data_IF_891261768412
#
_entry.id   IF_891261768412
#
_cell.length_a   1.000
_cell.length_b   1.000
_cell.length_c   1.000
_cell.angle_alpha   90.00
_cell.angle_beta   90.00
_cell.angle_gamma   90.00
#
_symmetry.space_group_name_H-M   'P 1'
#
loop_
_entity.id
_entity.type
_entity.pdbx_description
1 polymer ?
#
# COMPACT_ATOMS: atom_id res chain seq x y z
N UNK A 1 10.05 -0.31 -3.51
CA UNK A 1 9.92 -0.01 -2.37
C UNK A 1 10.23 -0.95 -1.54
N UNK A 2 10.15 -0.94 -0.03
CA UNK A 2 9.74 -2.23 0.53
C UNK A 2 9.01 -2.72 1.45
N UNK A 3 8.70 -3.73 1.72
CA UNK A 3 7.24 -4.29 2.42
C UNK A 3 7.07 -2.98 3.92
N UNK A 4 8.28 -3.10 4.31
CA UNK A 4 7.94 -2.00 5.42
C UNK A 4 7.81 -0.62 5.06
N UNK A 5 8.19 0.02 4.18
CA UNK A 5 7.83 1.09 3.67
C UNK A 5 6.54 1.20 3.38
N UNK A 6 5.62 0.36 2.20
CA UNK A 6 4.68 0.54 2.13
C UNK A 6 3.55 0.33 3.59
N UNK A 7 4.09 -0.70 4.53
CA UNK A 7 3.58 -0.70 6.31
C UNK A 7 3.45 1.00 6.68
N UNK A 8 4.59 1.51 6.83
CA UNK A 8 4.58 2.81 7.17
C UNK A 8 3.69 4.04 6.21
N UNK A 9 3.90 3.79 4.77
CA UNK A 9 2.64 4.25 3.89
C UNK A 9 1.36 4.26 4.52
N UNK A 10 0.72 2.93 4.57
CA UNK A 10 -0.72 2.39 5.07
C UNK A 10 -1.14 3.45 6.31
N UNK A 11 0.05 3.18 7.36
CA UNK A 11 0.27 3.65 8.71
C UNK A 11 -0.46 5.45 8.41
N UNK A 12 0.71 6.38 7.44
CA UNK A 12 0.02 7.59 7.10
C UNK A 12 -1.04 7.96 6.70
N UNK A 13 -1.31 7.15 6.09
CA UNK A 13 -2.82 7.00 5.93
C UNK A 13 -4.38 6.65 6.46
N UNK A 14 -3.68 6.22 7.93
CA UNK A 14 -4.81 6.37 9.02
C UNK A 14 -5.60 4.54 8.16
N UNK A 15 -5.25 3.86 7.79
CA UNK A 15 -5.86 2.45 7.00
C UNK A 15 -5.17 1.75 8.15
N UNK A 16 -6.34 0.42 8.06
CA UNK A 16 -5.88 -1.31 8.98
C UNK A 16 -5.53 -2.06 7.36
N UNK A 17 -5.13 -3.46 7.37
CA UNK A 17 -4.39 -3.92 6.28
C UNK A 17 -5.32 -4.38 4.98
N UNK A 18 -7.02 -4.40 5.81
CA UNK A 18 -8.45 -4.73 5.10
C UNK A 18 -8.53 -3.54 4.11
N UNK A 19 -8.44 -2.20 4.14
CA UNK A 19 -8.71 -1.20 3.70
C UNK A 19 -7.81 -1.16 2.60
N UNK A 20 -6.39 -0.93 3.13
CA UNK A 20 -5.41 -0.63 2.20
C UNK A 20 -5.32 -1.84 0.77
N UNK A 21 -5.88 -2.95 1.08
CA UNK A 21 -6.29 -4.20 0.36
C UNK A 21 -7.19 -3.92 -0.57
N UNK A 22 -8.13 -3.35 -0.03
CA UNK A 22 -9.48 -2.74 -0.54
C UNK A 22 -9.30 -1.67 -1.82
N UNK A 23 -8.82 -0.40 -0.93
CA UNK A 23 -7.52 0.39 -1.99
C UNK A 23 -6.84 -0.16 -3.18
N UNK A 24 -5.93 -0.92 -2.78
CA UNK A 24 -5.31 -1.29 -3.97
C UNK A 24 -5.86 -2.38 -4.90
N UNK A 25 -6.66 -2.26 -4.38
CA UNK A 25 -7.88 -4.08 -5.33
C UNK A 25 -6.97 -5.31 -5.33
N UNK A 26 -6.32 -5.61 -4.15
CA UNK A 26 -5.42 -6.85 -4.11
C UNK A 26 -6.79 -7.20 -2.52
N UNK A 27 -6.77 -9.18 -2.61
CA UNK A 27 -6.75 -9.64 -1.40
C UNK A 27 -5.62 -8.79 0.31
N UNK A 28 -6.51 -9.25 1.50
CA UNK A 28 -6.09 -8.64 2.51
C UNK A 28 -4.42 -9.45 2.50
N UNK A 29 -4.72 -11.29 2.11
CA UNK A 29 -3.43 -12.02 2.08
C UNK A 29 -2.29 -11.53 1.18
N UNK A 30 -2.82 -11.31 -0.24
CA UNK A 30 -2.01 -10.52 -1.08
C UNK A 30 -0.75 -9.67 -0.24
N UNK A 31 -2.01 -8.56 0.31
CA UNK A 31 -1.35 -7.30 0.94
C UNK A 31 -0.50 -7.73 2.78
N UNK A 32 -0.72 -8.32 2.93
CA UNK A 32 -0.38 -9.02 4.22
C UNK A 32 1.55 -9.96 3.67
N UNK A 33 1.40 -10.52 2.07
CA UNK A 33 2.69 -10.78 2.68
C UNK A 33 3.65 -9.95 1.62
N UNK A 34 3.26 -8.65 0.94
CA UNK A 34 3.37 -7.22 0.68
C UNK A 34 4.34 -6.59 1.41
N UNK A 35 3.87 -6.47 2.72
CA UNK A 35 4.34 -5.82 3.58
C UNK A 35 5.75 -6.67 4.26
N UNK A 36 5.59 -8.25 4.14
CA UNK A 36 6.66 -8.49 4.38
C UNK A 36 8.03 -8.74 3.46
N UNK A 37 7.59 -8.53 2.04
CA UNK A 37 8.71 -8.75 1.31
C UNK A 37 9.80 -7.49 1.36
N UNK A 38 10.98 -8.17 1.11
CA UNK A 38 11.97 -7.57 0.85
C UNK A 38 11.97 -6.22 -0.17
N UNK A 39 11.37 -6.35 -1.10
CA UNK A 39 11.22 -5.96 -2.27
C UNK A 39 9.40 -6.00 -2.95
N UNK A 40 8.99 -5.02 -3.14
CA UNK A 40 7.57 -5.32 -3.45
C UNK A 40 7.05 -4.86 -5.05
N UNK A 41 6.68 -5.54 -5.66
CA UNK A 41 6.45 -5.56 -7.48
C UNK A 41 5.96 -3.90 -7.25
N UNK A 42 6.66 -3.62 -8.57
CA UNK A 42 6.69 -2.12 -9.23
C UNK A 42 5.05 -1.95 -9.79
N UNK A 43 4.34 -2.13 -9.54
CA UNK A 43 3.02 -2.12 -10.07
C UNK A 43 2.46 -1.52 -8.45
N UNK A 44 2.30 -2.30 -7.19
CA UNK A 44 2.18 -1.74 -6.06
C UNK A 44 2.65 -0.44 -5.75
N UNK A 45 3.72 -0.23 -5.94
CA UNK A 45 4.52 1.05 -5.49
C UNK A 45 3.95 1.83 -5.91
N UNK A 46 3.87 2.11 -7.77
CA UNK A 46 2.80 3.06 -8.53
C UNK A 46 1.67 3.47 -7.62
N UNK A 47 1.01 2.20 -7.68
CA UNK A 47 -0.20 2.26 -7.53
C UNK A 47 -0.84 3.42 -5.68
N UNK A 48 0.57 2.76 -4.86
CA UNK A 48 0.26 3.66 -3.90
C UNK A 48 1.03 5.11 -4.33
N UNK A 49 1.59 5.23 -4.92
CA UNK A 49 1.94 6.52 -5.32
C UNK A 49 0.70 7.26 -6.18
N UNK A 50 -0.03 6.94 -7.00
CA UNK A 50 -1.12 7.56 -7.13
C UNK A 50 -1.94 7.85 -6.48
N UNK A 51 -2.51 6.79 -5.38
CA UNK A 51 -3.54 6.83 -3.93
C UNK A 51 -2.71 8.22 -3.56
N UNK A 52 -1.78 8.22 -3.10
CA UNK A 52 -0.96 9.00 -2.33
C UNK A 52 -1.14 10.71 -2.88
N UNK A 53 -1.16 10.60 -4.15
CA UNK A 53 -0.79 12.08 -4.84
C UNK A 53 -2.76 12.07 -5.11
N UNK A 54 -3.64 11.34 -5.67
CA UNK A 54 -5.01 11.58 -5.16
C UNK A 54 -5.63 12.43 -4.00
N UNK A 55 -5.38 12.03 -3.03
CA UNK A 55 -5.59 13.12 -1.60
C UNK A 55 -5.01 13.98 -1.33
N UNK A 56 -3.71 14.34 -1.86
CA UNK A 56 -3.39 15.65 -2.15
C UNK A 56 -4.24 16.88 -2.53
N UNK A 57 -4.67 16.64 -3.81
CA UNK A 57 -6.02 17.07 -4.73
C UNK A 57 -6.86 17.62 -4.05
N UNK A 58 -6.67 17.96 -2.86
CA UNK A 58 -7.65 18.73 -1.81
C UNK A 58 -7.89 20.28 -1.93
#
# INVERSE_FOLDING_TARGET
MTGFELKLWRRGMNWDQERAAEELGVSVRSYKRYEKAQNIAKLIELATFALSTKMIKK
#
